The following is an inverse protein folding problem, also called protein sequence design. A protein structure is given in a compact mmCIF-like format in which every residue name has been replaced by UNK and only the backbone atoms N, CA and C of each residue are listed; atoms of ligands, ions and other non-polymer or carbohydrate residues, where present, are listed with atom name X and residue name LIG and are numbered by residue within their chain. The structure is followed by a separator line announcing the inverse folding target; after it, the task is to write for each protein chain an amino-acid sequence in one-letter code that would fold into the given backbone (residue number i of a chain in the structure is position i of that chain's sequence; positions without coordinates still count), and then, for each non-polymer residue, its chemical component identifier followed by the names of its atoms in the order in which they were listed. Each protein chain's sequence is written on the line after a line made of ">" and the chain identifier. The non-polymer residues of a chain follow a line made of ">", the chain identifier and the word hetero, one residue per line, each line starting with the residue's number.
data_IF_055067751105
#
_entry.id   IF_055067751105
#
_cell.length_a   1.000
_cell.length_b   1.000
_cell.length_c   1.000
_cell.angle_alpha   90.00
_cell.angle_beta   90.00
_cell.angle_gamma   90.00
#
_symmetry.space_group_name_H-M   'P 1'
#
loop_
_entity.id
_entity.type
_entity.pdbx_description
1 polymer ?
#
# COMPACT_ATOMS: atom_id res chain seq x y z
N UNK A 1 -0.42 -68.29 13.30
CA UNK A 1 -1.85 -67.38 13.27
C UNK A 1 -1.44 -65.90 14.05
N UNK A 2 -1.61 -64.61 13.07
CA UNK A 2 -2.29 -63.69 13.77
C UNK A 2 -1.34 -62.86 14.62
N UNK A 3 -0.42 -61.93 13.54
CA UNK A 3 -1.06 -60.85 13.50
C UNK A 3 -1.60 -59.97 14.70
N UNK A 4 -1.01 -58.82 14.87
CA UNK A 4 -1.68 -57.51 15.30
C UNK A 4 -0.28 -56.27 15.23
N UNK A 5 0.08 -55.40 14.38
CA UNK A 5 0.34 -54.03 14.84
C UNK A 5 -0.57 -53.17 14.95
N UNK A 6 0.32 -52.03 16.08
CA UNK A 6 -0.64 -50.82 16.28
C UNK A 6 0.32 -49.91 16.91
N UNK A 7 0.14 -48.52 15.83
CA UNK A 7 0.48 -47.43 16.43
C UNK A 7 -0.28 -46.95 17.17
N UNK A 8 0.33 -45.69 17.99
CA UNK A 8 -0.12 -44.80 19.17
C UNK A 8 0.90 -44.04 19.28
N UNK A 9 0.39 -42.97 18.47
CA UNK A 9 1.03 -41.22 18.92
C UNK A 9 0.56 -40.81 19.93
N UNK A 10 1.48 -40.66 20.97
CA UNK A 10 1.47 -40.31 22.43
C UNK A 10 1.45 -38.49 22.09
N UNK A 11 -0.19 -37.89 22.00
CA UNK A 11 -0.54 -36.35 22.28
C UNK A 11 0.06 -35.82 23.68
N UNK A 12 0.76 -34.91 23.47
CA UNK A 12 1.14 -33.90 24.08
C UNK A 12 1.03 -32.38 23.94
N UNK A 13 0.49 -31.45 24.56
CA UNK A 13 -0.51 -30.28 24.28
C UNK A 13 -0.20 -29.26 24.55
N UNK A 14 -0.22 -28.32 23.73
CA UNK A 14 -0.19 -26.57 24.00
C UNK A 14 0.99 -25.70 23.86
N UNK A 15 0.85 -24.79 23.07
CA UNK A 15 1.27 -23.53 23.28
C UNK A 15 0.48 -22.69 22.11
N UNK A 16 -0.82 -22.19 22.46
CA UNK A 16 -1.41 -21.15 21.46
C UNK A 16 -1.17 -19.65 22.14
N UNK A 17 -0.13 -19.19 21.68
CA UNK A 17 0.26 -17.96 21.72
C UNK A 17 -0.24 -17.09 20.51
N UNK A 18 -1.64 -16.33 20.48
CA UNK A 18 -1.72 -16.07 19.59
C UNK A 18 -1.84 -14.34 19.73
N UNK A 19 -0.89 -13.61 19.86
CA UNK A 19 -1.04 -12.31 20.60
C UNK A 19 -1.87 -11.81 19.35
N UNK A 20 -2.69 -11.29 19.54
CA UNK A 20 -4.09 -10.58 18.55
C UNK A 20 -3.45 -8.79 18.77
N UNK A 21 -2.49 -8.59 17.57
CA UNK A 21 -3.03 -6.92 17.56
C UNK A 21 -4.32 -6.27 16.36
N UNK A 22 -4.67 -7.56 16.47
CA UNK A 22 -6.04 -7.33 14.97
C UNK A 22 -7.11 -6.12 15.61
N UNK A 23 -7.41 -6.01 17.11
CA UNK A 23 -8.24 -5.50 17.31
C UNK A 23 -8.22 -4.02 17.62
N UNK A 24 -7.17 -3.82 17.83
CA UNK A 24 -6.51 -2.41 18.18
C UNK A 24 -6.43 -1.35 17.07
N UNK A 25 -6.21 -1.83 15.17
CA UNK A 25 -6.43 -1.79 14.25
C UNK A 25 -7.87 -1.26 14.11
N UNK A 26 -8.65 -2.44 14.22
CA UNK A 26 -10.19 -2.13 14.11
C UNK A 26 -11.06 -1.03 14.82
N UNK A 27 -10.59 -0.79 15.74
CA UNK A 27 -10.98 0.27 17.02
C UNK A 27 -10.66 1.52 16.54
N UNK A 28 -8.99 2.00 16.01
CA UNK A 28 -8.86 3.14 15.30
C UNK A 28 -9.44 3.13 14.18
N UNK A 29 -10.37 2.15 13.47
CA UNK A 29 -10.48 2.35 12.04
C UNK A 29 -12.13 2.90 12.31
N UNK A 30 -13.01 1.90 13.32
CA UNK A 30 -14.35 2.74 13.91
C UNK A 30 -14.09 3.83 14.37
N UNK A 31 -12.84 4.14 15.22
CA UNK A 31 -13.28 5.94 15.76
C UNK A 31 -12.99 6.88 14.72
N UNK A 32 -12.51 6.44 13.41
CA UNK A 32 -12.08 7.52 12.18
C UNK A 32 -13.25 7.08 11.31
N UNK A 33 -13.91 6.29 11.04
CA UNK A 33 -14.97 6.45 10.56
C UNK A 33 -16.35 6.99 11.29
N UNK A 34 -16.59 7.14 12.97
CA UNK A 34 -17.14 7.62 13.83
C UNK A 34 -17.32 9.31 14.12
N UNK A 35 -15.56 9.15 13.87
CA UNK A 35 -15.44 10.71 13.68
C UNK A 35 -15.58 11.52 12.27
N UNK A 36 -15.23 10.69 11.49
CA UNK A 36 -16.28 11.06 9.45
C UNK A 36 -17.77 10.70 9.65
N UNK A 37 -18.49 10.70 10.38
CA UNK A 37 -19.96 10.83 10.62
C UNK A 37 -20.28 11.83 11.28
N UNK A 38 -19.34 12.25 11.97
CA UNK A 38 -19.82 13.87 12.63
C UNK A 38 -19.03 15.11 11.49
N UNK A 39 -18.61 14.66 10.39
CA UNK A 39 -17.83 15.58 9.55
C UNK A 39 -18.60 15.54 8.17
N UNK A 40 -19.59 14.83 8.38
CA UNK A 40 -20.18 14.63 6.83
C UNK A 40 -20.67 15.80 5.49
N UNK A 41 -20.08 17.25 6.45
CA UNK A 41 -20.06 18.24 5.61
C UNK A 41 -18.58 18.18 4.68
N UNK A 42 -17.79 16.94 4.72
CA UNK A 42 -16.32 17.25 4.21
C UNK A 42 -16.51 15.73 3.38
N UNK A 43 -17.09 15.35 2.78
CA UNK A 43 -16.84 14.00 2.08
C UNK A 43 -15.77 14.36 0.94
N UNK A 44 -14.90 14.84 1.06
CA UNK A 44 -13.54 14.81 0.21
C UNK A 44 -12.75 13.91 -0.09
N UNK A 45 -12.52 12.69 -0.50
CA UNK A 45 -11.66 12.23 -1.10
C UNK A 45 -11.51 13.22 -2.18
N UNK A 46 -10.46 14.21 -2.68
CA UNK A 46 -10.04 15.36 -3.33
C UNK A 46 -11.08 15.45 -4.37
N UNK A 47 -11.26 17.12 -4.83
CA UNK A 47 -11.98 16.85 -6.25
C UNK A 47 -11.68 15.83 -7.40
N UNK A 48 -12.58 15.30 -7.77
CA UNK A 48 -12.11 14.27 -8.96
C UNK A 48 -11.42 15.29 -9.84
N UNK A 49 -9.75 14.59 -10.22
CA UNK A 49 -9.00 15.92 -11.28
C UNK A 49 -9.58 15.33 -12.66
N UNK A 50 -10.72 14.71 -12.74
CA UNK A 50 -11.43 14.00 -14.06
C UNK A 50 -11.93 15.51 -14.72
N UNK A 51 -11.69 16.81 -14.21
CA UNK A 51 -11.95 18.01 -14.80
C UNK A 51 -10.64 18.93 -15.34
N UNK A 52 -9.66 18.33 -15.07
CA UNK A 52 -8.34 19.06 -15.18
C UNK A 52 -7.40 19.02 -16.92
N UNK A 53 -7.70 19.61 -17.58
CA UNK A 53 -7.15 19.57 -19.01
C UNK A 53 -5.85 19.12 -18.89
N UNK A 54 -5.66 18.03 -19.62
CA UNK A 54 -4.06 17.55 -19.91
C UNK A 54 -2.91 18.10 -20.28
N UNK A 55 -1.92 18.64 -19.65
CA UNK A 55 -0.63 19.40 -20.05
C UNK A 55 0.01 18.05 -21.06
N UNK A 56 0.22 18.70 -22.39
CA UNK A 56 0.96 17.42 -23.31
C UNK A 56 2.40 17.30 -22.61
N UNK A 57 2.55 15.55 -22.68
CA UNK A 57 3.87 15.66 -21.99
C UNK A 57 4.41 14.24 -22.82
N UNK A 58 5.61 14.11 -23.39
CA UNK A 58 6.91 13.20 -23.76
C UNK A 58 7.42 12.57 -22.92
N UNK A 59 6.70 11.30 -22.43
CA UNK A 59 7.42 10.42 -21.77
C UNK A 59 8.48 9.98 -21.64
N UNK A 60 9.20 9.99 -21.03
CA UNK A 60 10.90 9.54 -20.62
C UNK A 60 11.43 8.49 -20.06
N UNK A 61 11.69 7.59 -20.08
CA UNK A 61 12.68 6.57 -19.66
C UNK A 61 13.93 7.13 -18.92
N UNK A 62 13.97 6.43 -17.59
CA UNK A 62 14.96 7.40 -16.69
C UNK A 62 15.97 6.12 -16.81
N UNK A 63 17.01 5.75 -17.32
CA UNK A 63 18.21 4.54 -17.41
C UNK A 63 19.38 5.11 -16.50
N UNK A 64 19.50 6.30 -16.42
CA UNK A 64 20.45 6.51 -14.87
C UNK A 64 19.75 7.22 -14.28
N UNK A 65 20.77 7.48 -12.89
CA UNK A 65 19.97 8.50 -11.60
C UNK A 65 20.26 10.07 -12.52
N UNK A 66 19.16 11.01 -12.39
CA UNK A 66 19.90 12.27 -13.09
C UNK A 66 20.79 12.95 -12.10
N UNK A 67 21.71 14.16 -12.90
CA UNK A 67 21.94 14.62 -12.18
C UNK A 67 21.86 16.32 -11.67
N UNK A 68 22.42 16.34 -10.52
CA UNK A 68 21.81 17.81 -9.88
C UNK A 68 21.08 18.12 -10.31
N UNK A 69 21.59 19.08 -11.86
CA UNK A 69 20.91 20.13 -12.37
C UNK A 69 19.20 19.95 -13.16
N UNK A 70 19.08 18.60 -13.86
CA UNK A 70 18.56 17.43 -14.20
C UNK A 70 17.33 17.10 -13.36
N UNK A 71 17.78 16.96 -11.93
CA UNK A 71 16.56 16.64 -10.88
C UNK A 71 15.95 17.79 -10.44
N UNK A 72 16.93 18.91 -10.71
CA UNK A 72 16.46 20.50 -9.62
C UNK A 72 14.75 20.97 -11.37
N UNK A 73 15.66 20.85 -12.41
CA UNK A 73 14.70 21.39 -13.54
C UNK A 73 13.41 20.23 -13.39
N UNK A 74 14.09 18.93 -13.11
CA UNK A 74 12.32 18.29 -13.02
C UNK A 74 11.58 18.40 -11.57
N UNK A 75 11.92 18.79 -10.58
CA UNK A 75 11.51 19.25 -9.39
C UNK A 75 10.64 20.80 -9.65
N UNK A 76 11.07 21.61 -10.08
CA UNK A 76 10.65 22.97 -10.13
C UNK A 76 9.63 22.41 -11.47
N UNK A 77 9.61 21.84 -12.65
CA UNK A 77 8.42 21.36 -13.46
C UNK A 77 7.58 20.58 -13.00
N UNK A 78 7.76 19.68 -12.09
CA UNK A 78 6.41 19.08 -10.89
C UNK A 78 6.02 20.18 -10.31
N UNK A 79 6.64 21.09 -9.54
CA UNK A 79 6.07 22.07 -8.61
C UNK A 79 5.11 23.10 -9.28
N UNK A 80 5.62 23.68 -10.62
CA UNK A 80 4.59 24.53 -12.06
C UNK A 80 3.20 24.01 -11.62
N UNK A 81 3.32 22.15 -12.25
CA UNK A 81 2.01 21.45 -12.44
C UNK A 81 1.41 21.64 -11.40
N UNK A 82 2.11 20.96 -9.87
CA UNK A 82 0.68 21.01 -8.91
C UNK A 82 0.21 22.27 -8.72
N UNK A 83 0.74 23.23 -8.70
CA UNK A 83 0.56 24.88 -9.14
C UNK A 83 -1.05 25.17 -10.05
N UNK A 84 -0.55 24.81 -10.93
CA UNK A 84 -1.62 24.86 -12.33
C UNK A 84 -2.73 24.17 -11.66
N UNK A 85 -2.55 23.27 -10.91
CA UNK A 85 -3.98 22.29 -10.70
C UNK A 85 -4.27 22.80 -9.01
N UNK A 86 -3.46 23.49 -8.39
CA UNK A 86 -4.45 24.12 -7.15
C UNK A 86 -3.37 22.55 -6.30
N UNK A 87 -2.56 22.19 -6.51
CA UNK A 87 -2.47 20.89 -5.60
C UNK A 87 -0.80 20.94 -5.09
N UNK A 88 -0.68 20.30 -3.99
CA UNK A 88 0.71 20.20 -3.59
C UNK A 88 1.52 19.17 -3.11
N UNK A 89 2.94 19.38 -2.85
CA UNK A 89 3.49 18.38 -2.97
C UNK A 89 3.54 17.84 -1.38
N UNK A 90 3.64 16.74 -0.79
CA UNK A 90 3.30 16.29 0.97
C UNK A 90 4.81 15.38 0.60
N UNK A 91 5.80 15.55 1.35
CA UNK A 91 6.78 15.16 1.60
C UNK A 91 6.58 13.56 2.67
N UNK A 92 6.78 12.63 1.97
CA UNK A 92 7.22 11.49 2.56
C UNK A 92 8.01 10.76 2.53
N UNK A 93 8.39 9.94 3.97
CA UNK A 93 9.81 9.29 4.27
C UNK A 93 10.05 8.24 2.72
N UNK A 94 11.50 8.51 2.68
CA UNK A 94 11.91 7.66 1.74
C UNK A 94 12.92 6.33 1.63
N UNK A 95 11.39 5.65 2.57
CA UNK A 95 11.28 3.94 2.93
C UNK A 95 10.93 3.56 1.83
N UNK A 96 11.16 1.70 1.86
CA UNK A 96 10.13 1.00 1.12
C UNK A 96 8.94 0.83 1.61
N UNK A 97 8.58 1.69 2.37
CA UNK A 97 6.94 2.13 2.30
C UNK A 97 6.61 3.22 1.78
N UNK A 98 7.07 3.65 1.18
CA UNK A 98 6.56 5.16 0.61
C UNK A 98 5.60 5.33 -0.27
N UNK A 99 5.24 4.34 -0.62
CA UNK A 99 4.07 3.90 -1.89
C UNK A 99 3.04 3.77 -0.92
N UNK A 100 2.69 2.79 -0.02
CA UNK A 100 1.84 2.38 1.37
C UNK A 100 1.81 3.92 2.15
N UNK A 101 2.50 4.73 2.29
CA UNK A 101 2.35 6.01 3.10
C UNK A 101 1.93 7.15 2.63
N UNK A 102 1.96 7.01 1.08
CA UNK A 102 1.48 8.25 0.15
C UNK A 102 -0.39 7.93 0.38
N UNK A 103 -0.40 6.46 -0.43
CA UNK A 103 -1.99 6.15 -0.18
C UNK A 103 -2.87 6.24 1.29
N UNK A 104 -1.76 6.10 2.30
CA UNK A 104 -2.32 6.06 2.97
C UNK A 104 -2.68 7.51 3.82
N UNK A 105 -1.90 8.21 3.44
CA UNK A 105 -2.29 9.83 3.65
C UNK A 105 -3.28 10.15 2.66
N UNK A 106 -3.66 9.94 1.50
CA UNK A 106 -4.78 10.33 0.49
C UNK A 106 -5.76 9.68 0.72
N UNK A 107 -5.70 8.74 1.71
CA UNK A 107 -6.99 8.12 2.15
C UNK A 107 -7.53 8.23 3.61
N UNK A 108 -6.49 8.72 4.79
CA UNK A 108 -6.93 8.49 5.88
C UNK A 108 -6.29 9.56 6.71
N UNK A 109 -5.28 10.75 5.54
CA UNK A 109 -5.06 12.02 6.27
C UNK A 109 -3.96 11.79 7.39
N UNK A 110 -3.30 10.16 6.98
CA UNK A 110 -2.41 10.31 8.25
C UNK A 110 -1.09 8.81 7.35
N UNK A 111 -0.15 9.02 7.13
CA UNK A 111 1.12 7.93 6.74
C UNK A 111 1.08 6.88 7.11
N UNK A 112 0.55 7.10 8.98
CA UNK A 112 1.08 6.20 9.66
C UNK A 112 0.15 4.72 9.55
N UNK A 113 -0.80 5.15 8.64
CA UNK A 113 -1.76 3.59 8.54
C UNK A 113 -1.22 2.88 7.19
N UNK A 114 -0.17 3.10 6.73
CA UNK A 114 0.80 2.32 5.37
C UNK A 114 0.42 1.04 6.25
N UNK A 115 0.76 0.49 7.09
CA UNK A 115 0.65 -1.12 7.64
C UNK A 115 -0.84 -1.77 6.86
N UNK A 116 -1.77 -1.10 7.46
CA UNK A 116 -3.40 -1.57 7.07
C UNK A 116 -3.55 -1.35 5.73
N UNK A 117 -3.19 0.13 4.80
CA UNK A 117 -3.08 0.25 3.22
C UNK A 117 -2.49 -1.31 2.78
N UNK A 118 -1.13 -1.54 3.24
CA UNK A 118 -0.96 -2.80 2.54
C UNK A 118 -1.08 -4.00 2.91
N UNK A 119 -1.70 -4.05 3.81
CA UNK A 119 -2.53 -5.06 4.44
C UNK A 119 -3.80 -5.35 3.48
N UNK A 120 -4.28 -4.37 3.27
CA UNK A 120 -5.63 -4.25 1.55
C UNK A 120 -5.20 -4.75 0.82
N UNK A 121 -4.22 -4.18 0.44
CA UNK A 121 -3.49 -4.58 -1.18
C UNK A 121 -3.13 -5.95 -1.07
N UNK A 122 -2.58 -6.32 -0.45
CA UNK A 122 -1.86 -7.87 -0.31
C UNK A 122 -3.11 -8.33 -0.67
N UNK A 123 -4.42 -7.97 0.54
CA UNK A 123 -5.10 -9.77 0.79
C UNK A 123 -6.18 -9.12 -1.16
N UNK A 124 -6.85 -7.94 -1.36
CA UNK A 124 -7.06 -7.86 -2.98
C UNK A 124 -6.00 -8.52 -4.10
N UNK A 125 -4.71 -8.17 -3.67
CA UNK A 125 -3.76 -9.30 -4.60
C UNK A 125 -4.16 -10.72 -4.72
N UNK A 126 -4.44 -11.11 -3.47
CA UNK A 126 -4.53 -12.53 -3.54
C UNK A 126 -6.41 -12.78 -3.81
N UNK A 127 -6.79 -12.38 -3.50
CA UNK A 127 -8.36 -12.25 -4.49
C UNK A 127 -8.02 -12.73 -5.85
N UNK A 128 -7.63 -11.23 -6.54
CA UNK A 128 -8.45 -10.91 -7.55
C UNK A 128 -7.06 -11.39 -8.53
N UNK A 129 -6.00 -12.48 -8.28
CA UNK A 129 -5.02 -12.64 -9.43
C UNK A 129 -4.90 -12.71 -10.31
N UNK A 130 -6.05 -13.30 -11.17
CA UNK A 130 -6.17 -12.88 -12.77
C UNK A 130 -6.25 -11.47 -13.25
N UNK A 131 -6.44 -10.76 -12.42
CA UNK A 131 -6.59 -8.98 -12.85
C UNK A 131 -5.01 -8.68 -12.73
N UNK A 132 -4.04 -9.20 -11.87
CA UNK A 132 -2.84 -8.57 -11.83
C UNK A 132 -1.75 -9.51 -12.35
N UNK A 133 -1.88 -10.91 -12.17
CA UNK A 133 -0.55 -11.86 -13.23
C UNK A 133 0.16 -11.52 -13.94
N UNK A 134 -0.56 -10.51 -14.95
CA UNK A 134 -0.13 -10.25 -16.30
C UNK A 134 0.75 -8.56 -16.21
N UNK A 135 0.75 -8.28 -15.67
CA UNK A 135 1.32 -7.13 -15.11
C UNK A 135 2.56 -7.48 -14.26
N UNK A 136 2.83 -8.78 -13.65
CA UNK A 136 4.34 -8.87 -12.61
C UNK A 136 5.04 -9.82 -13.69
N UNK A 137 6.47 -9.44 -13.75
CA UNK A 137 7.24 -10.28 -14.14
C UNK A 137 7.50 -11.34 -13.67
N UNK A 138 7.40 -11.96 -12.97
CA UNK A 138 8.08 -12.99 -11.63
C UNK A 138 6.95 -13.87 -11.68
N UNK A 139 6.99 -15.09 -10.77
CA UNK A 139 6.13 -15.97 -9.97
C UNK A 139 5.11 -15.08 -8.95
N UNK A 140 3.63 -14.70 -9.28
CA UNK A 140 3.09 -14.09 -8.90
C UNK A 140 2.76 -14.68 -7.21
N UNK A 141 2.92 -16.24 -7.19
CA UNK A 141 2.88 -16.21 -5.75
C UNK A 141 4.11 -15.81 -4.78
N UNK A 142 5.20 -15.74 -5.72
CA UNK A 142 6.47 -15.03 -5.03
C UNK A 142 6.31 -13.29 -4.62
N UNK A 143 6.05 -12.81 -5.38
CA UNK A 143 5.60 -11.23 -5.44
C UNK A 143 4.50 -11.01 -4.81
N UNK A 144 3.24 -11.86 -4.23
CA UNK A 144 2.46 -11.41 -3.65
C UNK A 144 3.02 -11.81 -1.87
N UNK A 145 3.82 -12.59 -1.88
CA UNK A 145 4.74 -13.02 -0.53
C UNK A 145 5.81 -11.48 -0.11
N UNK A 146 6.83 -11.42 -1.21
CA UNK A 146 7.25 -10.14 -1.04
C UNK A 146 6.51 -8.98 -0.58
N UNK A 147 5.66 -8.75 -1.18
CA UNK A 147 4.39 -7.51 -1.13
C UNK A 147 4.25 -7.46 0.34
N UNK A 148 3.53 -8.33 1.06
CA UNK A 148 3.64 -8.84 2.53
C UNK A 148 4.80 -8.34 3.51
N UNK A 149 6.11 -7.99 3.04
CA UNK A 149 7.13 -8.13 3.91
C UNK A 149 6.61 -6.24 3.92
N UNK A 150 7.08 -5.94 5.52
CA UNK A 150 7.65 -4.67 5.35
C UNK A 150 9.19 -4.03 5.17
N UNK A 151 8.63 -2.65 4.30
CA UNK A 151 9.95 -2.03 3.62
C UNK A 151 10.56 -2.58 2.12
N UNK A 152 9.75 -3.37 1.78
CA UNK A 152 9.47 -3.44 0.47
C UNK A 152 8.50 -2.79 -0.33
N UNK A 153 9.63 -2.49 -1.09
CA UNK A 153 9.12 -1.28 -2.23
C UNK A 153 7.62 -1.52 -2.95
N UNK A 154 6.89 -1.20 -3.60
CA UNK A 154 5.26 -1.35 -3.73
C UNK A 154 5.23 -1.55 -5.40
N UNK A 155 6.18 -1.71 -5.91
CA UNK A 155 6.78 -2.06 -7.34
C UNK A 155 7.72 -3.20 -7.40
N UNK A 156 7.54 -3.95 -8.44
CA UNK A 156 8.55 -5.26 -8.91
C UNK A 156 9.62 -4.89 -9.45
#
# INVERSE_FOLDING_TARGET
>A
MTESNSNASVSSSSSLNSSFPDIEDDQTIASILTEDESSRVAGRLGKRLSHLDSIPHTPRVNGEIPDVNDATLDHERLSERLATYGLEELQIEGDGNCQFRALADQLFRSPDYHKHVRKQIVKQLKHFRKSYEGYVPMKYRSYVKKMKKLDFYGDA
#
